data_IF_841752414249
#
_entry.id   IF_841752414249
#
_cell.length_a   1.000
_cell.length_b   1.000
_cell.length_c   1.000
_cell.angle_alpha   90.00
_cell.angle_beta   90.00
_cell.angle_gamma   90.00
#
_symmetry.space_group_name_H-M   'P 1'
#
loop_
_entity.id
_entity.type
_entity.pdbx_description
1 polymer ?
#
# COMPACT_ATOMS: atom_id res chain seq x y z
N UNK A 1 8.70 2.34 44.61
CA UNK A 1 8.01 1.49 43.85
C UNK A 1 7.58 2.23 42.91
N UNK A 2 8.27 1.48 41.87
CA UNK A 2 7.48 2.46 40.67
C UNK A 2 6.92 1.44 39.99
N UNK A 3 5.63 2.48 39.82
CA UNK A 3 4.03 1.66 39.10
C UNK A 3 4.81 0.98 37.81
N UNK A 4 4.43 0.03 37.10
CA UNK A 4 4.54 -0.16 35.63
C UNK A 4 3.71 0.33 35.05
N UNK A 5 4.54 0.28 33.91
CA UNK A 5 3.91 1.63 32.77
C UNK A 5 2.56 0.74 31.98
N UNK A 6 1.23 1.29 31.61
CA UNK A 6 0.67 0.80 31.32
C UNK A 6 0.60 -0.13 30.05
N UNK A 7 0.22 -0.91 29.54
CA UNK A 7 0.29 -1.84 28.27
C UNK A 7 -0.39 -0.91 27.48
N UNK A 8 -0.36 -0.82 26.28
CA UNK A 8 -0.97 0.29 25.31
C UNK A 8 -2.38 -0.49 24.82
N UNK A 9 -3.52 0.21 24.93
CA UNK A 9 -5.31 -0.29 24.80
C UNK A 9 -5.43 -1.06 23.87
N UNK A 10 -5.54 -2.17 23.39
CA UNK A 10 -6.16 -3.13 21.81
C UNK A 10 -7.15 -1.75 21.66
N UNK A 11 -7.21 -1.37 20.29
CA UNK A 11 -8.47 -0.38 19.47
C UNK A 11 -9.81 -1.25 19.94
N UNK A 12 -10.65 -0.38 20.48
CA UNK A 12 -12.09 -0.66 20.67
C UNK A 12 -12.54 -0.83 19.11
N UNK A 13 -13.54 -2.18 19.02
CA UNK A 13 -14.32 -2.41 17.67
C UNK A 13 -15.25 -1.09 17.17
N UNK A 14 -15.17 -0.08 17.81
CA UNK A 14 -15.42 1.16 17.29
C UNK A 14 -14.73 1.87 16.35
N UNK A 15 -13.65 1.22 15.94
CA UNK A 15 -13.08 2.49 14.92
C UNK A 15 -12.50 1.54 13.74
N UNK A 16 -12.57 0.48 13.45
CA UNK A 16 -12.35 -0.63 12.55
C UNK A 16 -13.37 0.13 11.44
N UNK A 17 -13.09 -0.13 10.25
CA UNK A 17 -13.85 0.37 8.85
C UNK A 17 -14.74 -0.80 8.83
N UNK A 18 -16.24 -0.39 8.46
CA UNK A 18 -17.12 -1.50 8.60
C UNK A 18 -17.17 -1.80 7.04
N UNK A 19 -17.90 -3.28 6.46
CA UNK A 19 -17.99 -3.44 4.69
C UNK A 19 -18.89 -2.42 4.16
N UNK A 20 -19.97 -1.83 4.86
CA UNK A 20 -20.09 -0.50 4.19
C UNK A 20 -19.44 0.57 3.79
N UNK A 21 -18.40 0.73 4.78
CA UNK A 21 -17.59 2.02 4.38
C UNK A 21 -16.74 1.18 3.07
N UNK A 22 -16.42 -0.14 2.86
CA UNK A 22 -15.59 -0.04 1.99
C UNK A 22 -16.44 0.05 0.70
N UNK A 23 -17.72 -0.50 1.01
CA UNK A 23 -18.64 -0.19 -0.45
C UNK A 23 -18.71 1.07 -0.92
N UNK A 24 -19.01 1.94 0.22
CA UNK A 24 -18.99 3.61 0.22
C UNK A 24 -17.50 3.82 -0.52
N UNK A 25 -16.59 3.50 -0.39
CA UNK A 25 -15.63 4.08 -0.97
C UNK A 25 -15.12 3.64 -2.48
N UNK A 26 -16.10 2.07 -2.72
CA UNK A 26 -15.75 1.83 -4.08
C UNK A 26 -16.87 2.49 -5.34
N UNK A 27 -18.03 2.91 -4.14
CA UNK A 27 -18.98 3.60 -5.49
C UNK A 27 -18.70 5.27 -5.62
N UNK A 28 -17.03 5.46 -4.49
CA UNK A 28 -16.67 6.64 -4.87
C UNK A 28 -15.76 6.91 -6.70
N UNK A 29 -14.63 5.64 -6.27
CA UNK A 29 -14.14 5.32 -7.04
C UNK A 29 -14.90 5.15 -8.77
N UNK A 30 -15.99 4.57 -8.14
CA UNK A 30 -16.62 4.43 -9.53
C UNK A 30 -17.22 5.54 -10.17
N UNK A 31 -17.97 6.73 -9.47
CA UNK A 31 -18.05 7.77 -9.23
C UNK A 31 -16.71 8.63 -10.26
N UNK A 32 -15.63 8.59 -9.61
CA UNK A 32 -14.41 8.92 -10.32
C UNK A 32 -14.71 8.59 -11.97
N UNK A 33 -14.55 7.08 -11.98
CA UNK A 33 -14.24 6.81 -13.25
C UNK A 33 -15.61 6.81 -14.50
N UNK A 34 -16.91 6.98 -13.81
CA UNK A 34 -17.69 7.77 -14.64
C UNK A 34 -17.29 9.15 -15.25
N UNK A 35 -16.94 9.93 -14.47
CA UNK A 35 -16.65 11.21 -15.00
C UNK A 35 -15.34 11.46 -15.60
N UNK A 36 -14.43 9.91 -15.88
CA UNK A 36 -13.55 10.00 -16.68
C UNK A 36 -12.00 10.22 -16.40
N UNK A 37 -12.01 9.90 -14.92
CA UNK A 37 -10.80 9.92 -13.94
C UNK A 37 -10.24 8.30 -14.07
N UNK A 38 -8.74 8.55 -13.99
CA UNK A 38 -8.16 6.90 -14.18
C UNK A 38 -8.28 6.16 -13.06
N UNK A 39 -9.66 6.65 -11.88
CA UNK A 39 -9.31 6.06 -10.68
C UNK A 39 -9.25 4.32 -10.21
N UNK A 40 -8.89 3.64 -9.80
CA UNK A 40 -7.76 2.36 -9.68
C UNK A 40 -9.70 1.69 -8.84
N UNK A 41 -9.22 0.32 -8.62
CA UNK A 41 -9.61 -0.46 -7.74
C UNK A 41 -9.59 -0.32 -6.62
N UNK A 42 -10.21 -0.25 -5.48
CA UNK A 42 -9.83 -0.37 -4.52
C UNK A 42 -9.02 -1.24 -3.37
N UNK A 43 -8.96 -2.62 -3.88
CA UNK A 43 -8.21 -3.32 -3.82
C UNK A 43 -6.22 -2.72 -3.82
N UNK A 44 -6.53 -2.09 -5.37
CA UNK A 44 -5.20 -1.36 -5.81
C UNK A 44 -4.67 -0.32 -4.52
N UNK A 45 -5.89 0.41 -4.19
CA UNK A 45 -5.97 1.35 -2.94
C UNK A 45 -5.19 0.59 -2.27
N UNK A 46 -5.67 -0.45 -1.75
CA UNK A 46 -5.03 -0.99 -0.37
C UNK A 46 -3.80 -1.31 0.13
N UNK A 47 -3.09 -1.88 -1.35
CA UNK A 47 -1.89 -2.09 -1.72
C UNK A 47 -1.04 -1.06 -2.08
N UNK A 48 -1.42 0.33 -2.52
CA UNK A 48 -0.59 1.29 -2.44
C UNK A 48 -0.79 2.25 -0.86
N UNK A 49 -2.02 1.85 0.04
CA UNK A 49 -1.98 2.67 1.13
C UNK A 49 -0.52 1.57 1.93
N UNK A 50 -1.03 0.49 2.23
CA UNK A 50 0.54 -0.76 2.92
C UNK A 50 1.72 0.05 2.35
N UNK A 51 2.19 -0.06 1.38
CA UNK A 51 3.14 0.46 0.94
C UNK A 51 3.56 1.79 1.30
N UNK A 52 2.80 2.97 1.52
CA UNK A 52 3.28 4.21 1.90
C UNK A 52 3.19 4.00 3.15
N UNK A 53 2.41 3.45 4.44
CA UNK A 53 2.59 2.99 5.53
C UNK A 53 3.77 2.46 5.59
N UNK A 54 4.35 1.34 5.11
CA UNK A 54 6.15 1.00 4.68
C UNK A 54 6.97 2.04 4.51
N UNK A 55 6.94 3.34 4.24
CA UNK A 55 7.59 3.64 3.72
C UNK A 55 8.41 4.46 4.72
N UNK A 56 9.67 4.74 4.50
CA UNK A 56 10.62 5.18 6.07
C UNK A 56 10.75 6.19 5.92
N UNK A 57 10.14 7.23 5.28
CA UNK A 57 9.68 8.45 5.34
C UNK A 57 7.96 9.20 4.59
N UNK A 58 7.72 9.36 5.63
CA UNK A 58 6.17 10.14 5.29
C UNK A 58 6.03 11.00 4.11
N UNK A 59 5.47 9.89 2.80
CA UNK A 59 4.71 10.89 1.81
C UNK A 59 3.63 11.72 2.05
N UNK A 60 3.65 12.86 1.36
CA UNK A 60 2.85 13.73 1.67
C UNK A 60 1.34 13.63 0.49
N UNK A 61 0.12 13.94 1.29
CA UNK A 61 -0.93 14.02 0.07
C UNK A 61 -1.08 14.27 -1.43
N UNK A 62 -0.22 15.30 -1.20
CA UNK A 62 0.07 16.75 -2.76
C UNK A 62 1.10 15.85 -3.34
N UNK A 63 2.02 14.76 -2.62
CA UNK A 63 2.86 13.73 -4.00
C UNK A 63 2.38 12.71 -4.36
N UNK A 64 1.43 11.75 -3.22
CA UNK A 64 0.72 10.40 -3.64
C UNK A 64 -0.60 10.34 -4.40
N UNK A 65 -1.55 11.74 -4.47
CA UNK A 65 -2.26 11.42 -5.10
C UNK A 65 -2.39 11.78 -6.81
N UNK A 66 -1.03 12.63 -6.94
CA UNK A 66 -1.48 12.56 -8.40
C UNK A 66 -0.56 11.10 -9.02
N UNK A 67 -0.24 10.08 -8.46
CA UNK A 67 0.54 9.14 -8.41
C UNK A 67 -0.48 7.87 -8.55
N UNK A 68 -1.47 8.01 -7.47
CA UNK A 68 -2.30 7.36 -7.49
C UNK A 68 -3.80 7.39 -8.76
N UNK A 69 -4.34 8.41 -8.55
CA UNK A 69 -5.06 8.71 -9.97
C UNK A 69 -4.56 8.89 -11.01
N UNK A 70 -2.75 8.97 -11.76
CA UNK A 70 -2.69 9.12 -12.65
C UNK A 70 -2.62 10.61 -13.25
N UNK A 71 -3.16 11.60 -12.31
CA UNK A 71 -3.27 13.24 -12.78
C UNK A 71 -2.91 14.08 -12.06
N UNK A 72 -2.52 15.38 -13.13
CA UNK A 72 -1.74 16.39 -12.44
C UNK A 72 -2.83 17.38 -11.76
N UNK A 73 -4.00 17.13 -11.85
CA UNK A 73 -5.15 18.33 -10.98
C UNK A 73 -5.08 17.32 -9.19
N UNK A 74 -5.19 18.32 -8.70
CA UNK A 74 -5.15 17.79 -7.31
C UNK A 74 -6.43 17.37 -6.63
N UNK A 75 -6.57 16.62 -6.02
CA UNK A 75 -7.54 15.69 -5.38
C UNK A 75 -9.55 16.77 -5.53
N UNK A 76 -9.04 17.91 -4.72
CA UNK A 76 -10.04 19.10 -4.76
C UNK A 76 -11.01 18.90 -6.41
N UNK A 77 -9.84 18.92 -7.33
CA UNK A 77 -10.74 18.89 -8.74
C UNK A 77 -11.37 17.68 -9.11
N UNK A 78 -10.80 16.66 -8.53
CA UNK A 78 -11.19 15.23 -8.73
C UNK A 78 -12.43 14.56 -8.04
N UNK A 79 -13.08 15.43 -7.23
CA UNK A 79 -14.09 15.23 -6.62
C UNK A 79 -15.27 16.33 -6.92
N UNK A 80 -16.90 15.74 -7.27
CA UNK A 80 -17.85 16.49 -8.23
C UNK A 80 -18.08 17.47 -6.42
N UNK A 81 -17.93 17.16 -5.35
CA UNK A 81 -18.22 17.76 -3.93
C UNK A 81 -17.38 17.78 -2.57
N UNK A 82 -16.97 18.42 -2.18
CA UNK A 82 -15.97 18.95 -1.43
C UNK A 82 -16.51 18.24 0.29
N UNK A 83 -17.56 18.28 0.62
CA UNK A 83 -18.17 16.81 1.40
C UNK A 83 -18.04 15.56 1.13
N UNK A 84 -18.41 14.86 0.04
CA UNK A 84 -17.46 13.54 -0.41
C UNK A 84 -16.28 13.82 -0.58
N UNK A 85 -15.37 14.25 -1.15
CA UNK A 85 -13.88 14.11 -0.55
C UNK A 85 -13.54 14.14 0.39
N UNK A 86 -14.21 15.15 1.57
CA UNK A 86 -14.03 14.93 3.32
C UNK A 86 -14.21 13.44 3.60
N UNK A 87 -14.79 13.06 3.35
CA UNK A 87 -15.60 11.78 4.27
C UNK A 87 -14.75 10.80 3.10
N UNK A 88 -13.86 10.44 1.97
CA UNK A 88 -13.21 9.64 1.65
C UNK A 88 -11.82 9.65 2.19
N UNK A 89 -11.26 11.23 2.09
CA UNK A 89 -10.35 11.27 2.88
C UNK A 89 -9.96 10.39 4.24
N UNK A 90 -11.17 11.02 5.03
CA UNK A 90 -11.31 10.75 6.50
C UNK A 90 -11.33 8.98 6.59
N UNK A 91 -12.59 8.21 5.49
CA UNK A 91 -12.36 6.35 5.55
C UNK A 91 -10.57 6.12 5.05
N UNK A 92 -10.11 6.95 4.57
CA UNK A 92 -8.37 6.61 3.71
C UNK A 92 -8.19 6.67 4.93
N UNK A 93 -8.02 8.31 5.63
CA UNK A 93 -7.17 8.01 7.00
C UNK A 93 -7.14 7.16 7.92
N UNK A 94 -8.77 6.78 8.11
CA UNK A 94 -8.95 5.76 9.52
C UNK A 94 -8.35 4.35 9.06
N UNK A 95 -8.14 3.92 7.64
CA UNK A 95 -7.77 2.30 6.90
C UNK A 95 -6.54 2.92 6.85
N UNK A 96 -5.74 3.88 6.77
CA UNK A 96 -4.35 3.98 7.10
C UNK A 96 -4.32 3.74 8.64
N UNK A 97 -4.84 4.52 9.31
CA UNK A 97 -4.64 4.05 11.09
C UNK A 97 -4.22 2.66 11.11
N UNK A 98 -5.52 1.85 10.94
CA UNK A 98 -5.83 0.02 10.56
C UNK A 98 -4.50 -0.37 10.49
N UNK A 99 -4.04 -0.24 9.38
CA UNK A 99 -2.93 -1.15 8.70
C UNK A 99 -1.62 -0.54 9.80
N UNK A 100 -1.59 0.87 9.56
CA UNK A 100 -0.13 1.11 10.64
C UNK A 100 -0.23 0.16 11.72
N UNK A 101 -1.53 0.40 12.94
CA UNK A 101 -1.28 -0.70 14.18
C UNK A 101 -1.68 -2.17 13.91
N UNK A 102 -2.37 -2.41 12.62
CA UNK A 102 -1.95 -4.36 12.32
C UNK A 102 -0.48 -4.50 12.25
N UNK A 103 0.16 -3.34 11.04
CA UNK A 103 1.47 -3.52 10.98
C UNK A 103 2.68 -3.62 12.28
N UNK A 104 2.02 -2.89 12.95
CA UNK A 104 3.03 -2.79 14.21
C UNK A 104 2.65 -3.41 15.97
N UNK A 105 1.36 -4.40 15.38
CA UNK A 105 1.25 -4.94 16.07
C UNK A 105 2.25 -6.62 16.35
N UNK A 106 2.20 -7.07 17.99
CA UNK A 106 3.36 -8.40 18.13
C UNK A 106 1.99 -9.37 17.64
N UNK A 107 2.17 -10.22 16.30
CA UNK A 107 1.39 -11.33 16.15
C UNK A 107 2.60 -12.31 15.64
N UNK A 108 1.97 -13.56 15.68
CA UNK A 108 2.88 -14.70 15.27
C UNK A 108 2.29 -15.53 14.24
N UNK A 109 0.93 -15.52 13.63
CA UNK A 109 -0.38 -15.62 13.13
C UNK A 109 -0.98 -14.85 12.20
N UNK A 110 -0.80 -15.01 10.97
CA UNK A 110 -1.91 -14.18 9.81
C UNK A 110 -3.47 -14.51 10.16
N UNK A 111 -4.09 -15.55 11.46
CA UNK A 111 -5.15 -15.87 11.30
C UNK A 111 -5.76 -14.71 12.71
N UNK A 112 -4.81 -14.37 13.51
CA UNK A 112 -4.85 -13.49 14.44
C UNK A 112 -5.67 -11.88 14.31
N UNK A 113 -6.69 -11.69 15.27
CA UNK A 113 -7.30 -10.79 14.67
C UNK A 113 -6.59 -9.28 14.71
N UNK A 114 -5.80 -9.10 15.03
CA UNK A 114 -4.76 -7.99 15.09
C UNK A 114 -3.87 -8.19 13.73
N UNK A 115 -3.84 -9.14 13.19
CA UNK A 115 -2.75 -9.29 12.23
C UNK A 115 -3.77 -7.89 10.38
N UNK A 116 -2.55 -7.57 10.10
CA UNK A 116 -3.03 -7.13 8.88
C UNK A 116 -3.82 -7.50 8.27
N UNK A 117 -5.08 -7.42 7.82
CA UNK A 117 -5.98 -8.14 6.52
C UNK A 117 -5.84 -7.45 5.63
N UNK A 118 -4.94 -7.44 4.17
CA UNK A 118 -5.40 -6.55 3.18
C UNK A 118 -7.21 -6.64 2.53
N UNK A 119 -7.60 -5.52 2.34
CA UNK A 119 -8.52 -6.05 1.47
C UNK A 119 -8.81 -6.18 0.18
N UNK A 120 -8.84 -7.69 -0.27
CA UNK A 120 -8.32 -8.33 -1.33
C UNK A 120 -10.04 -8.97 -2.17
N UNK A 121 -10.21 -8.37 -3.10
CA UNK A 121 -11.54 -9.53 -3.65
C UNK A 121 -10.85 -10.95 -4.58
N UNK A 122 -11.59 -12.04 -4.64
CA UNK A 122 -11.25 -12.81 -5.82
C UNK A 122 -12.44 -12.25 -6.37
N UNK A 123 -12.04 -11.55 -7.64
CA UNK A 123 -13.13 -11.32 -8.81
C UNK A 123 -13.35 -12.05 -9.54
N UNK A 124 -12.51 -13.70 -10.11
CA UNK A 124 -12.48 -14.53 -10.78
C UNK A 124 -13.79 -15.46 -10.05
N UNK A 125 -13.43 -15.82 -8.62
CA UNK A 125 -14.59 -16.29 -7.78
C UNK A 125 -15.51 -15.76 -7.62
N UNK A 126 -16.00 -14.15 -7.67
CA UNK A 126 -17.40 -13.93 -7.15
C UNK A 126 -18.09 -13.72 -8.97
N UNK A 127 -17.14 -13.87 -9.70
CA UNK A 127 -17.93 -13.84 -11.18
C UNK A 127 -18.08 -15.49 -11.51
N UNK A 128 -17.59 -16.47 -11.07
CA UNK A 128 -17.70 -17.93 -11.24
C UNK A 128 -18.70 -18.43 -10.50
N UNK A 129 -19.22 -17.68 -9.51
CA UNK A 129 -20.80 -17.71 -8.61
C UNK A 129 -21.88 -17.35 -9.69
N UNK A 130 -21.67 -16.49 -10.53
CA UNK A 130 -22.79 -16.40 -11.28
C UNK A 130 -23.43 -17.17 -12.10
N UNK A 131 -24.71 -16.87 -11.91
CA UNK A 131 -25.20 -17.73 -13.14
C UNK A 131 -24.85 -17.27 -14.84
N UNK A 132 -24.67 -18.20 -15.94
CA UNK A 132 -23.91 -17.54 -17.29
C UNK A 132 -24.69 -16.87 -17.55
N UNK A 133 -25.48 -16.51 -17.84
CA UNK A 133 -26.50 -15.17 -18.33
C UNK A 133 -25.95 -14.04 -17.63
N UNK A 134 -25.72 -14.12 -15.79
CA UNK A 134 -25.71 -12.45 -15.28
C UNK A 134 -24.24 -12.48 -15.59
N UNK A 135 -23.10 -13.39 -15.77
CA UNK A 135 -22.14 -13.49 -15.79
C UNK A 135 -21.65 -12.94 -16.87
N UNK A 136 -22.02 -13.11 -18.23
CA UNK A 136 -22.05 -12.68 -19.57
C UNK A 136 -22.86 -11.57 -19.76
N UNK A 137 -23.74 -10.90 -18.58
CA UNK A 137 -23.84 -9.39 -18.47
C UNK A 137 -23.28 -8.62 -17.77
N UNK A 138 -22.45 -9.37 -16.93
CA UNK A 138 -21.60 -8.28 -16.10
C UNK A 138 -20.12 -8.36 -16.67
N UNK A 139 -19.95 -9.47 -17.65
CA UNK A 139 -18.28 -9.33 -18.39
C UNK A 139 -18.31 -8.64 -19.94
N UNK A 140 -20.12 -7.84 -19.73
CA UNK A 140 -20.38 -6.96 -21.02
C UNK A 140 -20.10 -7.92 -22.41
N UNK A 141 -20.33 -8.95 -22.24
CA UNK A 141 -20.14 -9.77 -23.52
C UNK A 141 -21.78 -10.89 -23.76
N UNK A 142 -22.81 -10.36 -23.77
CA UNK A 142 -23.77 -10.79 -23.89
C UNK A 142 -24.78 -12.24 -24.60
N UNK A 143 -24.12 -12.05 -25.27
CA UNK A 143 -24.15 -13.34 -26.87
C UNK A 143 -22.81 -14.15 -26.48
N UNK A 144 -21.87 -14.35 -25.59
CA UNK A 144 -20.59 -15.82 -25.41
C UNK A 144 -21.12 -16.62 -25.04
N UNK A 145 -20.46 -17.53 -25.84
CA UNK A 145 -21.00 -19.01 -25.04
C UNK A 145 -19.55 -19.51 -23.81
N UNK A 146 -19.98 -20.63 -23.03
CA UNK A 146 -19.08 -21.17 -21.82
C UNK A 146 -17.40 -21.12 -22.35
N UNK A 147 -17.52 -21.14 -23.89
CA UNK A 147 -15.90 -21.04 -24.26
C UNK A 147 -15.21 -19.68 -23.82
N UNK A 148 -15.83 -18.86 -24.64
CA UNK A 148 -15.43 -17.25 -24.27
C UNK A 148 -15.74 -16.75 -23.05
N UNK A 149 -16.86 -17.59 -22.15
CA UNK A 149 -16.94 -16.53 -21.05
C UNK A 149 -15.74 -17.64 -19.79
N UNK A 150 -15.45 -18.77 -20.12
CA UNK A 150 -13.80 -19.36 -19.90
C UNK A 150 -12.66 -18.13 -20.11
N UNK A 151 -12.53 -18.32 -21.34
CA UNK A 151 -11.24 -17.05 -21.90
C UNK A 151 -11.33 -16.00 -20.99
N UNK A 152 -12.80 -15.26 -20.87
CA UNK A 152 -12.77 -14.17 -20.26
C UNK A 152 -12.47 -13.56 -18.92
N UNK A 153 -12.77 -15.03 -18.14
CA UNK A 153 -12.37 -14.94 -16.54
C UNK A 153 -10.59 -15.38 -16.52
N UNK A 154 -10.03 -15.91 -17.38
CA UNK A 154 -8.55 -15.67 -17.13
C UNK A 154 -7.98 -14.37 -17.66
N UNK A 155 -8.64 -13.37 -17.94
CA UNK A 155 -8.29 -12.00 -18.16
C UNK A 155 -8.27 -10.87 -17.33
N UNK A 156 -9.44 -11.90 -16.44
CA UNK A 156 -9.38 -10.76 -15.02
C UNK A 156 -8.26 -11.27 -13.81
N UNK A 157 -7.76 -9.60 -13.31
CA UNK A 157 -6.83 -10.20 -12.67
C UNK A 157 -7.04 -11.49 -11.53
N UNK A 158 -5.69 -11.87 -11.45
CA UNK A 158 -5.71 -13.25 -10.23
C UNK A 158 -5.98 -12.60 -8.47
N UNK A 159 -6.05 -13.31 -7.60
CA UNK A 159 -6.17 -13.12 -6.69
C UNK A 159 -5.36 -12.50 -5.76
N UNK A 160 -5.64 -11.09 -5.39
CA UNK A 160 -4.22 -9.71 -5.09
C UNK A 160 -3.32 -9.57 -6.29
N UNK A 161 -3.58 -9.78 -6.99
CA UNK A 161 -2.96 -9.29 -8.03
C UNK A 161 -3.14 -7.33 -8.21
N UNK A 162 -4.30 -6.63 -7.90
CA UNK A 162 -4.35 -5.45 -7.77
C UNK A 162 -3.55 -4.85 -6.42
N UNK A 163 -3.68 -5.75 -5.78
CA UNK A 163 -3.36 -5.23 -4.60
C UNK A 163 -1.22 -4.99 -4.73
N UNK A 164 -1.39 -6.25 -5.24
CA UNK A 164 0.56 -6.26 -5.10
C UNK A 164 0.99 -4.97 -6.05
N UNK A 165 -0.09 -4.68 -7.11
CA UNK A 165 0.55 -3.93 -8.43
C UNK A 165 0.36 -2.71 -7.85
N UNK A 166 -0.74 -2.15 -6.42
CA UNK A 166 -0.57 -1.02 -5.18
C UNK A 166 0.69 -1.00 -4.90
N UNK A 167 0.93 -2.10 -4.00
CA UNK A 167 2.01 -1.81 -3.23
C UNK A 167 3.61 -1.66 -4.40
N UNK A 168 3.89 -2.07 -5.60
CA UNK A 168 4.79 -1.90 -6.41
C UNK A 168 4.87 -0.41 -6.80
N UNK A 169 3.56 0.30 -7.37
CA UNK A 169 3.28 1.39 -8.01
C UNK A 169 3.97 2.03 -6.70
N UNK A 170 4.14 2.41 -5.25
CA UNK A 170 4.89 3.06 -4.57
C UNK A 170 6.07 3.09 -4.46
N UNK A 171 6.52 1.81 -4.76
CA UNK A 171 7.95 1.40 -4.85
C UNK A 171 8.31 1.80 -5.65
N UNK A 172 7.94 1.85 -7.10
CA UNK A 172 8.64 2.47 -7.97
C UNK A 172 8.36 4.05 -8.20
N UNK A 173 7.52 4.79 -7.66
CA UNK A 173 7.32 6.21 -7.33
C UNK A 173 8.33 6.65 -6.26
N UNK A 174 8.59 5.95 -5.33
CA UNK A 174 9.99 6.21 -4.36
C UNK A 174 10.84 5.00 -3.92
N UNK A 175 11.62 4.92 -5.20
CA UNK A 175 12.33 3.57 -4.60
C UNK A 175 13.51 3.92 -4.29
N UNK A 176 13.63 4.79 -3.87
CA UNK A 176 14.80 5.39 -2.84
C UNK A 176 13.90 5.38 -1.18
N UNK A 177 12.86 5.19 -0.87
CA UNK A 177 12.80 4.51 0.33
C UNK A 177 12.81 3.39 0.72
N UNK A 178 13.26 2.67 -0.31
CA UNK A 178 13.75 1.14 -0.26
C UNK A 178 14.31 0.69 -0.20
N UNK A 179 15.61 1.43 0.01
CA UNK A 179 16.97 1.41 -0.11
C UNK A 179 17.62 1.63 1.03
N UNK A 180 18.00 0.61 1.37
CA UNK A 180 19.09 0.07 2.96
C UNK A 180 20.39 0.94 2.75
N UNK A 181 21.52 1.32 3.42
CA UNK A 181 22.53 2.31 3.80
C UNK A 181 23.70 0.98 3.13
N UNK A 182 24.67 0.48 2.68
CA UNK A 182 25.67 -0.11 2.33
C UNK A 182 26.14 -0.83 3.34
N UNK A 183 25.91 -0.23 4.64
CA UNK A 183 26.58 -0.67 5.84
C UNK A 183 25.24 -1.64 6.91
N UNK A 184 24.03 -1.48 6.17
CA UNK A 184 23.11 -2.41 6.36
C UNK A 184 22.61 -3.29 5.68
N UNK A 185 23.89 -4.39 5.32
CA UNK A 185 23.41 -5.11 4.75
C UNK A 185 22.44 -6.54 5.01
N UNK A 186 22.06 -6.77 5.94
CA UNK A 186 20.89 -7.76 6.31
C UNK A 186 19.90 -6.99 6.15
N UNK A 187 19.95 -6.05 7.01
CA UNK A 187 18.62 -5.14 6.16
C UNK A 187 18.05 -4.90 4.70
N UNK A 188 19.20 -4.41 3.91
CA UNK A 188 18.76 -4.60 2.42
C UNK A 188 18.27 -6.28 2.12
N UNK A 189 18.93 -7.03 2.31
CA UNK A 189 18.43 -8.79 1.92
C UNK A 189 16.97 -8.94 2.53
N UNK A 190 16.79 -8.13 3.40
CA UNK A 190 15.34 -8.48 4.25
C UNK A 190 14.20 -7.73 3.17
N UNK A 191 14.89 -6.55 2.59
CA UNK A 191 13.36 -5.64 2.17
C UNK A 191 13.45 -6.37 0.81
N UNK A 192 15.17 -6.70 0.00
CA UNK A 192 14.90 -6.92 -1.29
C UNK A 192 14.07 -8.96 -1.38
N UNK A 193 14.19 -9.62 -0.28
CA UNK A 193 13.79 -10.74 -0.62
C UNK A 193 12.00 -10.56 -0.31
N UNK A 194 11.60 -9.49 0.81
CA UNK A 194 10.14 -8.84 1.06
C UNK A 194 9.76 -8.14 -0.14
N UNK A 195 10.58 -7.48 -1.11
CA UNK A 195 9.96 -6.96 -2.44
C UNK A 195 9.23 -7.83 -3.32
N UNK A 196 10.43 -9.01 -3.38
CA UNK A 196 10.44 -9.87 -4.11
C UNK A 196 9.21 -10.44 -3.97
N UNK A 197 8.81 -10.99 -2.58
CA UNK A 197 7.43 -11.68 -2.53
C UNK A 197 5.87 -10.99 -2.72
N UNK A 198 6.39 -10.05 -2.69
CA UNK A 198 5.14 -8.85 -3.04
C UNK A 198 4.95 -8.75 -4.97
N UNK A 199 6.11 -8.80 -5.43
CA UNK A 199 6.48 -8.63 -6.80
C UNK A 199 5.80 -9.94 -7.67
N UNK A 200 5.96 -10.81 -6.87
CA UNK A 200 5.50 -12.22 -7.20
C UNK A 200 4.27 -12.40 -7.81
N UNK A 201 3.65 -11.70 -6.89
CA UNK A 201 2.16 -11.42 -6.94
C UNK A 201 1.46 -10.39 -8.15
N UNK A 202 1.75 -9.49 -8.89
CA UNK A 202 2.05 -8.65 -9.75
C UNK A 202 1.49 -9.63 -10.77
N UNK A 203 2.30 -10.59 -10.95
CA UNK A 203 2.29 -11.38 -11.85
C UNK A 203 0.96 -12.52 -11.93
N UNK A 204 0.43 -13.55 -12.91
CA UNK A 204 -0.30 -13.97 -13.08
C UNK A 204 -0.70 -15.22 -12.50
N UNK A 205 -2.01 -15.84 -12.32
CA UNK A 205 -1.95 -17.17 -11.27
C UNK A 205 -1.97 -18.36 -12.62
N UNK A 206 -0.92 -19.01 -12.55
CA UNK A 206 -0.59 -20.07 -13.99
C UNK A 206 -0.77 -21.65 -13.49
N UNK A 207 -1.16 -21.24 -12.11
CA UNK A 207 -1.42 -23.04 -11.75
C UNK A 207 -2.54 -23.51 -11.47
N UNK A 208 -3.15 -24.73 -11.28
CA UNK A 208 -4.13 -25.59 -11.50
C UNK A 208 -4.87 -25.02 -10.34
N UNK A 209 -6.37 -24.74 -10.67
CA UNK A 209 -7.39 -24.07 -9.57
C UNK A 209 -7.83 -25.13 -8.37
N UNK A 210 -7.08 -24.74 -7.31
CA UNK A 210 -7.60 -25.96 -6.48
C UNK A 210 -8.09 -25.59 -5.02
N UNK A 211 -8.17 -24.00 -4.62
CA UNK A 211 -8.54 -23.17 -3.76
C UNK A 211 -9.87 -22.48 -4.16
N UNK A 212 -11.22 -22.14 -3.28
CA UNK A 212 -11.90 -21.59 -3.38
C UNK A 212 -11.28 -20.53 -2.31
N UNK A 213 -11.93 -19.03 -2.49
CA UNK A 213 -11.86 -17.84 -1.27
C UNK A 213 -12.85 -17.35 -0.84
N UNK A 214 -13.78 -17.94 -1.36
CA UNK A 214 -15.52 -18.58 -0.78
C UNK A 214 -15.92 -19.75 -0.11
N UNK A 215 -16.26 -19.37 1.03
CA UNK A 215 -17.38 -20.43 1.86
C UNK A 215 -18.93 -20.14 1.81
N UNK A 216 -19.66 -20.86 0.73
CA UNK A 216 -21.03 -20.41 1.09
C UNK A 216 -21.59 -20.73 2.43
N UNK A 217 -23.25 -19.90 2.36
CA UNK A 217 -23.53 -20.18 3.85
C UNK A 217 -24.08 -21.53 4.21
N UNK A 218 -23.94 -22.47 3.75
CA UNK A 218 -23.58 -23.54 3.61
C UNK A 218 -22.72 -24.54 4.48
N UNK A 219 -21.54 -23.44 4.25
CA UNK A 219 -19.87 -23.81 4.82
C UNK A 219 -19.40 -24.96 3.88
N UNK A 220 -19.89 -24.90 2.44
CA UNK A 220 -19.34 -25.84 1.48
C UNK A 220 -18.30 -24.75 0.54
N UNK A 221 -17.56 -25.15 -0.30
CA UNK A 221 -16.19 -24.57 -0.75
C UNK A 221 -17.19 -23.98 -2.02
N UNK A 222 -17.13 -23.26 -2.58
CA UNK A 222 -17.28 -22.55 -3.98
C UNK A 222 -16.48 -22.88 -4.69
N UNK A 223 -16.60 -22.62 -6.21
CA UNK A 223 -15.62 -22.94 -7.27
C UNK A 223 -14.43 -22.58 -6.56
N UNK A 224 -13.31 -23.22 -6.83
CA UNK A 224 -11.68 -22.85 -7.28
C UNK A 224 -11.94 -22.28 -8.17
N UNK A 225 -11.14 -21.06 -7.59
CA UNK A 225 -10.67 -19.88 -8.19
C UNK A 225 -8.96 -19.51 -8.43
N UNK A 226 -8.39 -19.64 -7.76
CA UNK A 226 -6.96 -19.95 -7.31
C UNK A 226 -6.07 -21.25 -7.22
N UNK A 227 -4.97 -21.16 -7.39
CA UNK A 227 -4.17 -22.12 -7.13
C UNK A 227 -3.36 -22.03 -5.91
N UNK A 228 -2.84 -23.06 -5.17
CA UNK A 228 -2.38 -23.74 -3.45
C UNK A 228 -1.58 -22.39 -3.74
N UNK A 229 -0.09 -22.44 -4.46
CA UNK A 229 0.65 -21.37 -4.92
C UNK A 229 0.73 -20.22 -4.64
N UNK A 230 -0.73 -19.74 -5.09
CA UNK A 230 -1.37 -18.45 -5.12
C UNK A 230 -1.85 -18.34 -3.75
N UNK A 231 -2.14 -18.85 -3.11
CA UNK A 231 -2.70 -18.42 -1.39
C UNK A 231 -1.66 -18.15 -0.92
N UNK A 232 -0.62 -19.59 -1.11
CA UNK A 232 1.00 -19.21 -0.24
C UNK A 232 1.43 -18.09 -0.38
N UNK A 233 1.93 -17.81 -1.69
CA UNK A 233 2.44 -16.87 -2.23
C UNK A 233 1.89 -15.48 -1.79
N UNK A 234 0.30 -15.28 -1.36
CA UNK A 234 -0.11 -14.26 -0.60
C UNK A 234 -0.12 -14.20 0.81
N UNK A 235 0.07 -15.69 1.69
CA UNK A 235 0.45 -14.96 3.03
C UNK A 235 1.92 -14.82 3.16
N UNK A 236 2.93 -14.95 2.39
CA UNK A 236 3.94 -14.71 1.99
C UNK A 236 4.46 -13.33 2.33
N UNK A 237 3.50 -12.76 1.22
CA UNK A 237 3.53 -11.38 0.83
C UNK A 237 2.73 -10.05 2.18
N UNK A 238 1.84 -10.94 2.56
CA UNK A 238 1.46 -10.32 3.67
C UNK A 238 2.57 -10.37 4.82
N UNK A 239 3.52 -11.08 5.27
CA UNK A 239 4.61 -11.45 5.81
C UNK A 239 5.28 -10.17 5.70
N UNK A 240 5.77 -10.13 4.26
CA UNK A 240 6.85 -9.65 3.49
C UNK A 240 6.66 -7.81 3.79
N UNK A 241 5.19 -7.51 3.85
CA UNK A 241 4.88 -6.38 4.34
C UNK A 241 5.19 -5.67 5.72
N UNK A 242 5.04 -6.57 6.74
CA UNK A 242 5.88 -7.15 8.18
C UNK A 242 7.00 -6.79 7.81
N UNK A 243 7.70 -7.10 7.74
CA UNK A 243 9.44 -7.32 7.26
C UNK A 243 9.81 -5.73 6.82
N UNK A 244 8.94 -5.42 5.42
CA UNK A 244 9.06 -4.05 4.97
C UNK A 244 8.76 -3.05 6.50
N UNK A 245 7.51 -3.38 6.74
CA UNK A 245 7.75 -2.43 8.21
C UNK A 245 8.58 -1.82 9.19
N UNK A 246 9.05 -3.68 9.60
CA UNK A 246 10.16 -3.11 11.01
C UNK A 246 11.19 -2.68 10.43
N UNK A 247 11.95 -3.16 8.78
CA UNK A 247 13.18 -2.21 8.15
C UNK A 247 13.34 -1.17 8.00
N UNK A 248 12.13 -0.11 7.30
CA UNK A 248 11.55 0.88 7.57
C UNK A 248 11.86 1.70 9.28
N UNK A 249 10.88 1.12 10.00
CA UNK A 249 11.07 1.34 11.68
C UNK A 249 12.41 1.87 11.90
N UNK A 250 13.29 0.38 11.54
CA UNK A 250 14.89 -0.04 11.88
C UNK A 250 15.82 1.01 11.51
N UNK A 251 15.56 1.35 9.72
CA UNK A 251 16.37 2.00 9.47
C UNK A 251 15.94 4.07 9.74
N UNK A 252 14.56 4.26 10.32
CA UNK A 252 14.11 5.37 10.10
C UNK A 252 14.06 6.46 8.87
N UNK A 253 13.50 7.65 8.89
CA UNK A 253 13.14 8.06 8.38
C UNK A 253 15.27 8.77 7.40
N UNK A 254 14.84 9.12 5.81
CA UNK A 254 16.37 9.42 4.95
C UNK A 254 16.29 10.88 5.64
N UNK A 255 17.63 10.97 6.59
CA UNK A 255 18.02 12.13 6.35
C UNK A 255 19.37 12.98 5.46
N UNK A 256 19.02 13.34 4.69
CA UNK A 256 19.78 14.35 3.47
C UNK A 256 20.74 14.71 3.95
N UNK A 257 21.87 13.69 3.56
CA UNK A 257 23.42 14.62 4.00
C UNK A 257 23.38 16.24 3.29
N UNK A 258 23.21 17.21 4.62
CA UNK A 258 23.48 18.39 4.12
C UNK A 258 24.86 18.50 3.23
N UNK A 259 24.89 18.36 2.37
CA UNK A 259 26.38 19.12 1.03
C UNK A 259 25.94 20.20 1.66
N UNK A 260 27.37 20.70 1.93
CA UNK A 260 27.52 22.24 1.98
C UNK A 260 27.89 22.41 0.67
N UNK A 261 27.46 23.43 -0.15
CA UNK A 261 27.80 23.35 -1.66
C UNK A 261 29.16 24.67 -1.88
N UNK A 262 29.36 25.15 -0.88
CA UNK A 262 30.69 26.43 -0.22
C UNK A 262 31.17 25.64 1.24
N UNK A 263 32.71 25.41 0.51
CA UNK A 263 33.60 24.59 1.49
C UNK A 263 33.36 26.07 2.40
N UNK A 264 33.11 25.41 3.67
CA UNK A 264 33.34 26.07 5.23
C UNK A 264 34.57 27.09 5.01
N UNK A 265 34.64 28.24 5.17
CA UNK A 265 36.06 29.11 4.89
C UNK A 265 36.74 28.83 5.61
N UNK A 266 37.93 28.49 5.64
CA UNK A 266 38.82 28.21 5.93
C UNK A 266 39.00 28.67 7.52
N UNK A 267 39.81 28.29 8.14
CA UNK A 267 40.14 29.87 9.71
C UNK A 267 40.82 30.68 9.26
N UNK A 268 41.69 30.76 7.83
CA UNK A 268 42.85 31.85 8.13
C UNK A 268 41.72 32.30 6.63
N UNK A 269 40.61 31.71 6.05
CA UNK A 269 40.29 32.68 4.72
C UNK A 269 39.02 34.09 5.32
N UNK A 270 38.98 34.81 4.17
CA UNK A 270 37.97 35.97 4.43
C UNK A 270 36.83 35.52 5.01
N UNK A 271 36.44 36.36 6.03
CA UNK A 271 35.33 36.08 6.33
C UNK A 271 34.55 36.65 5.39
N UNK A 272 32.90 35.37 5.40
CA UNK A 272 31.88 35.73 4.66
C UNK A 272 30.66 37.33 4.35
N UNK A 273 30.79 37.77 5.88
CA UNK A 273 30.61 38.52 6.18
C UNK A 273 30.69 40.25 5.51
N UNK A 274 31.95 40.20 4.70
CA UNK A 274 32.12 41.61 3.96
C UNK A 274 33.29 42.12 5.02
N UNK A 275 33.27 42.01 6.03
CA UNK A 275 34.32 42.50 7.16
C UNK A 275 35.75 43.02 6.49
N UNK A 276 36.18 42.38 5.89
CA UNK A 276 37.90 42.19 5.49
C UNK A 276 38.17 41.47 6.30
N UNK A 277 37.87 40.67 7.39
CA UNK A 277 38.92 40.15 8.28
C UNK A 277 38.90 38.43 7.86
N UNK A 278 39.83 37.95 8.34
CA UNK A 278 40.31 36.33 8.48
C UNK A 278 39.07 35.79 9.51
N UNK A 279 38.34 34.60 9.08
CA UNK A 279 37.22 33.87 9.54
C UNK A 279 37.38 33.91 10.74
N UNK A 280 38.62 33.34 11.70
CA UNK A 280 38.95 33.23 12.83
C UNK A 280 39.42 34.34 13.73
N UNK A 281 38.99 35.62 13.21
CA UNK A 281 39.42 36.86 13.79
C UNK A 281 37.98 37.56 14.06
N UNK A 282 36.75 36.92 13.70
CA UNK A 282 35.39 37.76 13.11
C UNK A 282 34.68 36.15 13.57
N UNK A 283 33.96 36.02 12.56
CA UNK A 283 32.83 34.75 12.91
C UNK A 283 33.36 33.44 13.71
N UNK A 284 34.39 32.79 13.19
CA UNK A 284 35.41 31.99 13.13
C UNK A 284 36.19 32.22 15.40
N UNK A 285 35.62 33.26 15.55
CA UNK A 285 36.67 33.89 16.71
C UNK A 285 35.95 33.03 18.08
N UNK A 286 36.38 32.01 18.74
CA UNK A 286 36.13 31.70 20.14
C UNK A 286 35.95 32.82 20.83
N UNK A 287 35.31 33.00 21.84
CA UNK A 287 35.16 34.20 23.06
C UNK A 287 36.20 33.73 23.89
#
# INVERSE_FOLDING_TARGET
MTLPASAPAVPHPATALQPEDFDLLDDWLDTLREQGVEAPQWELCEGFMAALVCCRSPVAPAAYWPVLFESDKPLEELFPDAALRRQFESLWARRWQEIAIALDADVERLDDERAYCPQVLDVRSAMAQLEPKARAEALALPDADETALAEALTQLPSFAQLWALGFMLVVESWPDDWLAPSREKDIARTIDDALGNVAALCEDDEGPLEVSAYVGDDGEDGPPSMSADRLESFGEAVWAVYDLRAAGLALGPRVSQVRHDQPQPGRNDACPCGSGKKFKKCHGAAD
#
